data_IF_586833007003
#
_entry.id   IF_586833007003
#
_cell.length_a   1.000
_cell.length_b   1.000
_cell.length_c   1.000
_cell.angle_alpha   90.00
_cell.angle_beta   90.00
_cell.angle_gamma   90.00
#
_symmetry.space_group_name_H-M   'P 1'
#
loop_
_entity.id
_entity.type
_entity.pdbx_description
1 polymer ?
#
# COMPACT_ATOMS: atom_id res chain seq x y z
N UNK A 1 4.30 18.36 -30.72
CA UNK A 1 4.46 16.96 -30.24
C UNK A 1 2.72 16.31 -30.32
N UNK A 2 2.35 15.44 -30.73
CA UNK A 2 0.52 15.01 -29.73
C UNK A 2 0.99 14.36 -29.17
N UNK A 3 0.64 14.49 -27.91
CA UNK A 3 0.44 14.04 -26.46
C UNK A 3 0.06 12.45 -27.00
N UNK A 4 0.32 11.44 -26.62
CA UNK A 4 0.19 10.16 -26.65
C UNK A 4 -1.06 10.18 -25.16
N UNK A 5 -2.25 9.71 -26.18
CA UNK A 5 -3.08 9.63 -24.90
C UNK A 5 -3.25 8.12 -24.07
N UNK A 6 -2.97 8.44 -22.43
CA UNK A 6 -3.06 6.83 -22.63
C UNK A 6 -4.00 5.94 -22.26
N UNK A 7 -4.33 5.05 -23.03
CA UNK A 7 -5.54 4.13 -23.16
C UNK A 7 -5.30 2.68 -22.79
N UNK A 8 -5.31 2.16 -22.04
CA UNK A 8 -4.77 0.96 -22.00
C UNK A 8 -6.16 -0.01 -22.70
N UNK A 9 -5.26 -1.46 -23.00
CA UNK A 9 -5.90 -2.47 -23.87
C UNK A 9 -7.11 -2.72 -23.71
N UNK A 10 -7.15 -3.49 -21.91
CA UNK A 10 -8.45 -4.13 -21.80
C UNK A 10 -8.67 -2.95 -20.49
N UNK A 11 -10.43 -2.90 -20.65
CA UNK A 11 -11.08 -1.94 -20.00
C UNK A 11 -12.55 -2.87 -19.79
N UNK A 12 -12.99 -2.01 -18.54
CA UNK A 12 -14.55 -2.16 -18.48
C UNK A 12 -15.66 -1.11 -19.96
N UNK A 13 -16.48 -1.89 -20.08
CA UNK A 13 -17.09 -1.25 -21.07
C UNK A 13 -17.59 -0.03 -20.32
N UNK A 14 -17.81 0.91 -21.29
CA UNK A 14 -18.26 2.26 -20.82
C UNK A 14 -17.37 3.53 -20.46
N UNK A 15 -15.98 3.16 -20.01
CA UNK A 15 -15.30 3.80 -20.33
C UNK A 15 -14.36 4.20 -21.05
N UNK A 16 -14.25 5.31 -21.36
CA UNK A 16 -13.57 5.65 -23.11
C UNK A 16 -12.35 6.77 -22.82
N UNK A 17 -12.56 7.46 -21.73
CA UNK A 17 -11.78 8.76 -21.74
C UNK A 17 -10.55 7.84 -21.61
N UNK A 18 -9.26 8.79 -22.27
CA UNK A 18 -7.83 8.53 -21.84
C UNK A 18 -7.20 8.68 -20.44
N UNK A 19 -6.65 7.51 -19.48
CA UNK A 19 -6.20 7.63 -18.75
C UNK A 19 -5.31 8.67 -17.93
N UNK A 20 -5.52 9.29 -17.39
CA UNK A 20 -3.81 10.42 -16.57
C UNK A 20 -2.56 9.39 -16.09
N UNK A 21 -2.04 11.11 -16.42
CA UNK A 21 -0.04 10.01 -15.98
C UNK A 21 0.19 11.34 -15.26
N UNK A 22 0.50 11.46 -13.61
CA UNK A 22 1.08 12.48 -13.04
C UNK A 22 2.25 11.93 -12.08
N UNK A 23 2.92 12.94 -12.28
CA UNK A 23 4.45 12.84 -10.84
C UNK A 23 3.56 12.44 -9.59
N UNK A 24 4.42 11.23 -8.97
CA UNK A 24 4.01 11.08 -7.45
C UNK A 24 4.39 12.39 -6.61
N UNK A 25 4.77 12.75 -6.43
CA UNK A 25 5.57 14.03 -5.64
C UNK A 25 4.16 15.25 -5.94
N UNK A 26 3.35 15.19 -7.24
CA UNK A 26 2.29 16.30 -7.53
C UNK A 26 1.16 15.58 -6.38
N UNK A 27 1.24 14.34 -6.53
CA UNK A 27 -0.14 14.13 -6.14
C UNK A 27 -0.66 13.70 -4.61
N UNK A 28 0.50 13.36 -3.86
CA UNK A 28 1.35 12.80 -2.69
C UNK A 28 1.39 13.72 -1.47
N UNK A 29 1.30 13.60 -0.37
CA UNK A 29 1.94 14.24 0.73
C UNK A 29 2.52 12.92 1.26
N UNK A 30 4.02 12.97 1.92
CA UNK A 30 4.41 12.65 2.41
C UNK A 30 4.38 12.79 4.12
N UNK A 31 3.60 11.68 4.94
CA UNK A 31 3.85 11.90 6.23
C UNK A 31 4.70 11.53 7.35
N UNK A 32 4.35 11.56 8.43
CA UNK A 32 5.47 11.11 9.75
C UNK A 32 5.66 9.55 9.90
N UNK A 33 6.26 8.99 9.96
CA UNK A 33 6.26 7.55 10.05
C UNK A 33 7.28 7.26 12.08
N UNK A 34 6.92 6.47 12.84
CA UNK A 34 7.41 6.15 14.39
C UNK A 34 8.94 5.60 13.81
N UNK A 35 9.91 5.36 14.64
CA UNK A 35 10.85 4.39 14.51
C UNK A 35 10.94 3.19 15.45
N UNK A 36 9.93 3.15 16.23
CA UNK A 36 8.82 2.14 17.18
C UNK A 36 10.28 0.66 16.70
N UNK A 37 10.60 0.15 16.78
CA UNK A 37 11.24 -1.20 17.13
C UNK A 37 10.33 -2.59 17.47
N UNK A 38 10.12 -3.61 16.87
CA UNK A 38 9.03 -4.28 17.29
C UNK A 38 9.22 -5.17 18.95
N UNK A 39 10.13 -4.59 19.63
CA UNK A 39 9.65 -4.88 21.41
C UNK A 39 8.69 -3.89 21.71
N UNK A 40 8.47 -2.59 21.16
CA UNK A 40 8.07 -1.69 21.44
C UNK A 40 6.42 -2.11 20.89
N UNK A 41 5.62 -3.12 20.79
CA UNK A 41 4.69 -3.34 19.75
C UNK A 41 4.54 -4.49 20.64
N UNK A 42 2.81 -4.84 20.98
CA UNK A 42 2.13 -5.89 21.49
C UNK A 42 0.97 -6.21 20.75
N UNK A 43 0.37 -7.57 20.97
CA UNK A 43 -1.25 -7.63 20.48
C UNK A 43 -2.38 -7.70 21.77
N UNK A 44 -1.68 -7.17 22.56
CA UNK A 44 -2.58 -7.69 23.71
C UNK A 44 -3.26 -6.16 24.65
N UNK A 45 -2.66 -5.18 24.16
CA UNK A 45 -3.00 -4.26 25.01
C UNK A 45 -3.57 -3.10 23.60
N UNK A 46 -5.36 -3.16 23.38
CA UNK A 46 -5.56 -1.95 22.66
C UNK A 46 -5.46 -0.84 23.00
N UNK A 47 -4.45 0.34 21.66
CA UNK A 47 -4.29 1.58 21.99
C UNK A 47 -3.68 1.48 20.36
N UNK A 48 -2.92 2.48 20.07
CA UNK A 48 -2.86 3.09 18.69
C UNK A 48 -2.05 1.31 18.01
N UNK A 49 -2.58 1.34 16.91
CA UNK A 49 -1.86 0.02 16.14
C UNK A 49 -0.75 1.02 15.28
N UNK A 50 0.21 -0.16 15.04
CA UNK A 50 1.51 0.14 14.01
C UNK A 50 1.41 -0.39 13.16
N UNK A 51 1.83 0.20 11.75
CA UNK A 51 1.89 -0.71 10.89
C UNK A 51 3.67 -1.03 10.22
N UNK A 52 4.09 -1.62 10.49
CA UNK A 52 5.77 -2.26 10.70
C UNK A 52 6.22 -2.90 9.20
N UNK A 53 7.23 -2.26 9.07
CA UNK A 53 7.57 -2.59 7.58
C UNK A 53 7.52 -3.88 7.12
N UNK A 54 8.26 -4.99 8.42
CA UNK A 54 8.27 -6.21 8.00
C UNK A 54 6.85 -6.58 7.87
N UNK A 55 6.18 -5.90 8.91
CA UNK A 55 4.70 -6.82 8.26
C UNK A 55 3.55 -6.59 7.00
N UNK A 56 4.18 -5.65 6.72
CA UNK A 56 3.74 -5.28 4.78
C UNK A 56 4.26 -6.36 3.85
N UNK A 57 5.60 -6.83 4.33
CA UNK A 57 6.60 -7.33 3.68
C UNK A 57 5.83 -8.74 3.43
N UNK A 58 5.49 -9.17 4.65
CA UNK A 58 5.25 -10.77 4.62
C UNK A 58 3.91 -10.97 5.20
N UNK A 59 3.19 -10.14 5.84
CA UNK A 59 1.54 -10.47 6.37
C UNK A 59 0.25 -9.74 5.35
N UNK A 60 0.75 -8.80 4.87
CA UNK A 60 -0.36 -8.11 4.10
C UNK A 60 -0.73 -7.47 3.13
N UNK A 61 -1.58 -7.94 2.18
CA UNK A 61 -2.01 -8.06 0.92
C UNK A 61 -1.86 -6.48 0.28
N UNK A 62 -2.22 -6.02 -0.35
CA UNK A 62 -1.95 -4.74 -1.58
C UNK A 62 -2.97 -4.15 -0.57
N UNK A 63 -4.17 -4.51 -0.08
CA UNK A 63 -5.29 -3.79 0.63
C UNK A 63 -5.39 -4.13 2.38
N UNK A 64 -4.97 -3.40 2.93
CA UNK A 64 -4.94 -3.96 4.14
C UNK A 64 -6.21 -3.22 4.83
N UNK A 65 -7.06 -3.95 5.41
CA UNK A 65 -8.56 -3.39 6.77
C UNK A 65 -7.54 -2.97 8.04
N UNK A 66 -7.72 -2.01 8.45
CA UNK A 66 -7.55 -0.57 9.35
C UNK A 66 -8.02 -1.79 10.85
N UNK A 67 -9.46 -2.66 11.19
CA UNK A 67 -9.70 -4.00 11.54
C UNK A 67 -8.60 -5.05 11.87
N UNK A 68 -7.85 -4.93 10.91
CA UNK A 68 -6.84 -6.34 10.65
C UNK A 68 -6.25 -6.24 12.22
N UNK A 69 -6.52 -7.50 13.07
CA UNK A 69 -6.12 -8.30 14.07
C UNK A 69 -3.90 -8.38 14.12
N UNK A 70 -3.77 -8.50 13.13
CA UNK A 70 -2.36 -8.84 12.84
C UNK A 70 -1.58 -7.26 12.69
N UNK A 71 -2.06 -6.60 12.58
CA UNK A 71 -1.62 -5.08 12.97
C UNK A 71 -1.42 -4.87 14.47
N UNK A 72 -0.32 -5.09 15.31
CA UNK A 72 0.34 -4.74 16.35
C UNK A 72 0.05 -3.38 16.81
N UNK A 73 -0.40 -3.23 18.37
CA UNK A 73 -0.65 -1.76 18.92
C UNK A 73 0.98 -1.24 19.45
N UNK A 74 0.80 -0.31 19.69
CA UNK A 74 1.89 0.81 20.60
C UNK A 74 1.90 0.23 21.50
N UNK A 75 3.03 0.07 22.93
CA UNK A 75 2.81 -0.16 24.46
C UNK A 75 2.53 1.41 25.13
N UNK A 76 1.84 0.99 26.14
CA UNK A 76 1.39 2.39 26.48
C UNK A 76 2.47 3.45 26.99
N UNK A 77 3.33 3.04 27.25
CA UNK A 77 4.68 3.66 27.27
C UNK A 77 5.07 4.95 26.75
N UNK A 78 4.90 4.33 25.34
CA UNK A 78 5.47 5.39 23.97
C UNK A 78 4.35 6.95 24.13
N UNK A 79 5.50 8.29 24.50
CA UNK A 79 4.24 9.02 23.85
C UNK A 79 4.28 9.44 22.41
N UNK A 80 3.12 9.86 22.34
CA UNK A 80 2.66 9.33 20.42
C UNK A 80 1.90 10.82 20.06
N UNK A 81 2.41 12.34 21.02
CA UNK A 81 1.38 13.65 20.92
C UNK A 81 2.25 14.33 19.84
N UNK A 82 3.59 13.23 19.60
CA UNK A 82 4.09 14.37 18.43
C UNK A 82 3.82 13.64 17.12
N UNK A 83 2.68 12.34 17.24
CA UNK A 83 2.64 11.91 15.94
C UNK A 83 0.90 11.75 15.58
N UNK A 84 0.31 12.80 16.22
CA UNK A 84 -1.12 13.42 16.20
C UNK A 84 -1.45 13.95 14.74
N UNK A 85 -0.57 13.97 14.19
CA UNK A 85 -0.73 14.88 12.70
C UNK A 85 -0.50 14.00 11.64
N UNK A 86 0.25 12.74 11.93
CA UNK A 86 0.57 11.45 10.89
C UNK A 86 -0.49 10.12 10.87
N UNK A 87 -1.67 10.24 11.65
CA UNK A 87 -2.38 9.55 11.63
C UNK A 87 -3.00 9.45 10.76
N UNK A 88 -3.29 7.59 10.36
CA UNK A 88 -3.19 7.67 9.00
C UNK A 88 -5.28 7.36 9.02
N UNK A 89 -5.41 7.36 7.95
CA UNK A 89 -6.74 7.38 7.79
C UNK A 89 -7.17 6.14 6.16
N UNK A 90 -8.25 6.29 5.47
CA UNK A 90 -8.62 5.21 4.69
C UNK A 90 -8.12 6.30 3.05
N UNK A 91 -7.66 5.34 2.14
CA UNK A 91 -6.61 5.61 0.97
C UNK A 91 -5.48 5.74 1.47
N UNK A 92 -4.97 6.18 2.69
CA UNK A 92 -3.72 5.99 2.46
C UNK A 92 -2.63 4.91 2.08
N UNK A 93 -1.38 5.62 1.94
CA UNK A 93 -0.79 4.55 1.20
C UNK A 93 0.61 4.48 2.09
N UNK A 94 1.28 3.35 1.93
CA UNK A 94 2.82 3.05 3.29
C UNK A 94 2.79 2.13 2.48
N UNK A 95 4.64 2.69 1.80
CA UNK A 95 5.53 1.83 1.58
C UNK A 95 6.18 1.07 2.46
N UNK A 96 6.40 -0.17 2.45
CA UNK A 96 8.26 -0.48 2.90
C UNK A 96 9.44 -0.14 1.96
N UNK A 97 9.94 0.81 2.94
CA UNK A 97 11.64 1.28 2.14
C UNK A 97 12.63 0.32 2.07
N UNK A 98 12.61 -0.78 3.19
CA UNK A 98 13.58 -1.61 3.08
C UNK A 98 12.98 -3.02 2.76
N UNK A 99 13.93 -3.70 2.28
CA UNK A 99 13.99 -5.34 2.42
C UNK A 99 15.27 -6.35 2.26
N UNK A 100 15.03 -7.13 2.29
CA UNK A 100 16.34 -8.21 2.00
C UNK A 100 16.72 -8.77 0.56
N UNK A 101 14.98 -8.60 0.13
CA UNK A 101 14.69 -9.11 -1.40
C UNK A 101 14.51 -7.77 -2.37
N UNK A 102 13.81 -8.29 -3.25
CA UNK A 102 13.35 -7.57 -4.53
C UNK A 102 12.15 -6.88 -4.07
N UNK A 103 11.34 -7.33 -3.23
CA UNK A 103 9.73 -6.96 -2.42
C UNK A 103 10.33 -5.31 -2.02
N UNK A 104 11.37 -4.58 -2.03
CA UNK A 104 11.17 -3.56 -1.06
C UNK A 104 10.55 -2.55 -2.21
N UNK A 105 9.93 -1.66 -1.76
CA UNK A 105 8.72 -0.94 -2.31
C UNK A 105 7.43 -1.23 -2.47
N UNK A 106 7.08 -2.74 -1.75
CA UNK A 106 6.04 -3.34 -1.51
C UNK A 106 5.50 -2.03 -0.88
N UNK A 107 3.75 -2.03 -1.56
CA UNK A 107 2.98 -0.81 -0.83
C UNK A 107 1.52 -1.47 -0.42
N UNK A 108 1.23 -0.94 0.49
CA UNK A 108 -0.51 -1.20 1.21
C UNK A 108 -0.96 0.33 0.84
N UNK A 109 -2.26 -0.23 0.64
CA UNK A 109 -3.46 1.33 0.41
C UNK A 109 -4.04 0.51 1.87
N UNK A 110 -4.31 1.58 2.75
CA UNK A 110 -5.72 1.54 4.24
C UNK A 110 -7.08 1.72 3.89
N UNK A 111 -7.24 1.10 4.18
CA UNK A 111 -9.01 0.89 4.12
C UNK A 111 -9.39 0.66 5.73
N UNK A 112 -10.59 1.02 6.00
CA UNK A 112 -11.80 0.88 6.86
C UNK A 112 -11.45 0.98 8.38
N UNK A 113 -10.41 2.34 8.03
CA UNK A 113 -9.76 2.55 9.37
C UNK A 113 -10.85 3.15 10.95
N UNK A 114 -11.91 3.70 9.84
CA UNK A 114 -13.03 4.04 11.16
C UNK A 114 -12.60 4.82 12.17
N UNK A 115 -12.52 4.58 13.24
CA UNK A 115 -12.83 5.36 14.65
C UNK A 115 -11.06 4.82 14.89
N UNK A 116 -10.11 4.07 14.69
CA UNK A 116 -8.72 3.75 14.78
C UNK A 116 -8.24 4.47 14.63
N UNK A 117 -6.83 4.59 16.08
CA UNK A 117 -5.86 5.15 15.56
C UNK A 117 -4.27 4.21 14.85
N UNK A 118 -4.09 5.09 13.86
CA UNK A 118 -3.32 4.28 13.34
C UNK A 118 -1.98 4.77 12.63
N UNK A 119 -0.91 4.51 13.17
CA UNK A 119 0.65 5.12 12.73
C UNK A 119 1.08 4.06 12.00
N UNK A 120 1.78 4.66 10.80
CA UNK A 120 3.31 4.28 10.18
C UNK A 120 4.84 3.90 10.78
N UNK A 121 5.25 2.71 10.80
CA UNK A 121 6.12 2.38 12.01
C UNK A 121 7.73 2.49 11.32
N UNK A 122 8.49 1.88 12.29
CA UNK A 122 9.78 1.82 11.49
C UNK A 122 10.07 1.09 9.64
N UNK A 123 10.84 2.01 9.24
CA UNK A 123 11.22 1.33 7.71
C UNK A 123 10.20 1.34 6.89
N UNK A 124 8.96 2.23 6.78
CA UNK A 124 7.78 2.73 6.21
C UNK A 124 8.13 4.57 5.64
N UNK A 125 7.01 4.33 4.04
CA UNK A 125 7.35 5.55 3.88
C UNK A 125 5.81 5.81 3.63
N UNK A 126 5.29 6.43 4.48
CA UNK A 126 3.40 6.62 4.79
C UNK A 126 2.96 8.14 3.37
N UNK A 127 2.45 8.16 2.71
CA UNK A 127 1.57 8.71 2.07
C UNK A 127 0.27 9.11 1.98
N UNK A 128 -0.33 10.39 1.55
CA UNK A 128 -1.36 10.96 1.39
C UNK A 128 -1.76 11.14 0.26
N UNK A 129 -2.67 10.58 -0.72
CA UNK A 129 -3.43 11.49 -1.90
C UNK A 129 -3.67 12.38 -1.68
N UNK A 130 -3.16 13.56 -2.63
CA UNK A 130 -4.02 14.88 -1.84
C UNK A 130 -5.19 14.78 -3.38
N UNK A 131 -5.21 14.17 -3.72
CA UNK A 131 -6.72 14.26 -5.35
C UNK A 131 -7.49 12.62 -4.73
N UNK A 132 -8.91 12.44 -4.35
CA UNK A 132 -9.41 10.93 -4.60
C UNK A 132 -9.33 10.41 -5.67
N UNK A 133 -8.89 9.16 -4.81
CA UNK A 133 -8.54 7.71 -5.81
C UNK A 133 -9.79 6.75 -5.24
N UNK A 134 -10.30 5.82 -6.41
CA UNK A 134 -11.23 4.63 -5.82
C UNK A 134 -10.69 3.71 -5.31
N UNK A 135 -11.29 3.05 -4.32
CA UNK A 135 -11.10 2.50 -3.35
C UNK A 135 -10.30 0.81 -3.69
N UNK A 136 -8.66 0.66 -3.49
CA UNK A 136 -8.20 -0.51 -3.50
C UNK A 136 -7.72 -0.50 -5.19
N UNK A 137 -7.86 0.78 -5.52
CA UNK A 137 -6.55 1.10 -7.18
C UNK A 137 -5.47 1.27 -6.90
N UNK A 138 -5.14 2.38 -5.88
CA UNK A 138 -3.81 2.80 -6.07
C UNK A 138 -3.11 1.30 -5.02
N UNK A 139 -3.48 0.77 -3.82
CA UNK A 139 -2.94 -0.19 -3.64
C UNK A 139 -2.47 -1.50 -5.00
N UNK A 140 -3.18 -2.06 -5.48
CA UNK A 140 -3.13 -2.82 -6.82
C UNK A 140 -2.08 -1.96 -7.90
N UNK A 141 -2.29 -0.45 -8.44
CA UNK A 141 -1.63 -0.02 -9.15
C UNK A 141 0.06 0.10 -8.33
N UNK A 142 0.16 0.63 -7.39
CA UNK A 142 1.48 0.89 -6.99
C UNK A 142 2.49 -0.88 -6.74
N UNK A 143 1.93 -1.89 -6.63
CA UNK A 143 2.27 -3.23 -6.49
C UNK A 143 2.72 -3.91 -8.09
N UNK A 144 1.97 -2.72 -9.21
CA UNK A 144 1.61 -3.94 -10.57
C UNK A 144 3.01 -3.27 -10.62
N UNK A 145 3.23 -4.62 -12.40
CA UNK A 145 5.01 -4.74 -12.53
C UNK A 145 5.14 -3.70 -13.47
N UNK A 146 4.20 -2.54 -14.06
CA UNK A 146 4.42 -1.32 -14.76
C UNK A 146 4.95 -0.30 -13.34
N UNK A 147 4.80 -0.25 -12.52
CA UNK A 147 4.77 0.57 -11.69
C UNK A 147 6.30 0.13 -10.49
N UNK A 148 6.42 -1.48 -10.69
CA UNK A 148 7.62 -1.72 -10.07
C UNK A 148 8.64 -1.43 -11.07
N UNK A 149 8.41 -1.97 -12.22
CA UNK A 149 9.64 -1.51 -13.07
C UNK A 149 10.01 -0.08 -12.83
N UNK A 150 9.39 1.10 -12.71
CA UNK A 150 10.19 1.73 -12.38
C UNK A 150 10.82 2.73 -11.26
N UNK A 151 10.31 1.20 -10.12
CA UNK A 151 11.43 1.61 -8.80
C UNK A 151 12.67 0.51 -8.56
N UNK A 152 12.77 -0.42 -9.60
CA UNK A 152 13.98 -1.20 -10.03
C UNK A 152 15.17 -0.28 -9.68
N UNK A 153 15.53 0.59 -10.81
CA UNK A 153 16.32 1.69 -10.73
C UNK A 153 16.76 2.37 -9.90
N UNK A 154 15.66 2.89 -8.95
CA UNK A 154 15.51 3.74 -8.00
C UNK A 154 16.93 2.94 -6.70
N UNK A 155 16.41 1.80 -6.72
CA UNK A 155 16.49 1.04 -5.33
C UNK A 155 18.44 0.77 -5.17
N UNK A 156 18.25 0.82 -3.95
CA UNK A 156 19.95 1.29 -3.55
C UNK A 156 20.03 -0.04 -2.72
N UNK A 157 21.69 -0.26 -2.42
CA UNK A 157 22.41 -1.08 -1.28
C UNK A 157 22.08 -2.47 -2.07
N UNK A 158 23.01 -3.31 -1.09
CA UNK A 158 23.58 -4.98 -1.94
C UNK A 158 23.28 -5.92 -1.02
N UNK A 159 23.00 -5.98 0.52
CA UNK A 159 22.32 -7.38 0.80
C UNK A 159 21.08 -6.62 1.20
N UNK A 160 21.02 -5.34 1.70
CA UNK A 160 19.84 -4.50 1.99
C UNK A 160 19.53 -3.90 1.14
N UNK A 161 18.24 -4.05 0.73
CA UNK A 161 17.80 -3.19 -0.35
C UNK A 161 16.99 -1.82 0.68
N UNK A 162 17.20 -0.48 -0.60
CA UNK A 162 15.99 0.39 0.12
C UNK A 162 15.34 1.75 -1.11
N UNK A 163 14.77 2.12 -0.39
CA UNK A 163 14.03 3.39 -1.28
C UNK A 163 14.15 4.42 -0.61
N UNK A 164 14.32 5.57 -1.23
CA UNK A 164 13.58 7.00 -0.29
C UNK A 164 12.40 7.80 -1.10
N UNK A 165 11.69 8.55 0.07
CA UNK A 165 10.97 9.36 -0.51
C UNK A 165 11.49 10.18 -1.55
N UNK A 166 12.84 10.33 -1.81
CA UNK A 166 12.89 11.64 -2.98
C UNK A 166 12.95 10.88 -4.38
N UNK A 167 13.48 8.92 -4.02
CA UNK A 167 12.89 8.55 -5.33
C UNK A 167 11.47 8.23 -5.83
N UNK A 168 10.87 8.37 -4.94
CA UNK A 168 9.61 7.99 -5.19
C UNK A 168 8.61 9.09 -5.84
N UNK A 169 9.43 10.40 -5.61
CA UNK A 169 8.94 11.74 -6.02
C UNK A 169 8.71 11.69 -7.99
N UNK A 170 9.64 11.37 -8.11
CA UNK A 170 9.66 11.53 -9.81
C UNK A 170 8.99 10.47 -10.64
N UNK A 171 8.41 9.33 -9.99
CA UNK A 171 7.52 8.11 -10.63
C UNK A 171 6.55 8.47 -11.44
N UNK A 172 5.95 7.92 -11.88
CA UNK A 172 4.49 8.35 -12.43
C UNK A 172 3.73 7.46 -12.48
N UNK A 173 2.66 7.84 -11.69
CA UNK A 173 1.29 7.52 -11.18
C UNK A 173 -0.04 7.34 -12.56
N UNK A 174 -0.50 6.46 -13.09
CA UNK A 174 -1.07 6.38 -14.36
C UNK A 174 -2.58 5.52 -13.67
N UNK A 175 -3.85 6.56 -13.75
CA UNK A 175 -4.74 5.80 -13.52
C UNK A 175 -6.31 6.63 -14.49
N UNK A 176 -7.29 5.88 -14.62
CA UNK A 176 -8.37 6.66 -14.71
C UNK A 176 -9.17 7.98 -14.47
N UNK A 177 -9.56 8.44 -15.22
CA UNK A 177 -10.16 10.05 -14.19
C UNK A 177 -11.11 9.61 -13.55
N UNK A 178 -11.99 8.87 -13.74
CA UNK A 178 -13.36 7.97 -13.22
C UNK A 178 -13.13 6.95 -12.41
N UNK A 179 -13.60 7.54 -10.92
CA UNK A 179 -13.44 6.81 -9.68
C UNK A 179 -14.28 5.64 -9.71
N UNK A 180 -14.98 5.57 -10.34
CA UNK A 180 -15.99 4.20 -10.33
C UNK A 180 -15.15 3.21 -11.55
N UNK A 181 -14.64 3.35 -12.15
CA UNK A 181 -13.41 2.73 -13.01
C UNK A 181 -12.50 2.37 -11.90
N UNK A 182 -12.00 3.11 -11.39
CA UNK A 182 -10.71 3.13 -10.35
C UNK A 182 -11.54 2.21 -9.32
N UNK A 183 -12.46 2.01 -8.91
CA UNK A 183 -13.16 0.97 -7.89
C UNK A 183 -13.51 -0.16 -8.30
N UNK A 184 -13.86 -0.53 -9.79
CA UNK A 184 -14.02 -1.34 -10.39
C UNK A 184 -12.36 -2.34 -10.74
N UNK A 185 -12.00 -1.17 -10.98
CA UNK A 185 -10.51 -2.27 -11.42
C UNK A 185 -10.12 -2.70 -9.81
N UNK A 186 -9.95 -1.88 -8.98
CA UNK A 186 -9.83 -2.63 -7.69
C UNK A 186 -10.20 -3.59 -6.83
N UNK A 187 -11.77 -3.44 -7.13
CA UNK A 187 -12.41 -4.95 -6.65
C UNK A 187 -12.09 -6.14 -7.79
N UNK A 188 -12.23 -5.97 -8.71
CA UNK A 188 -11.69 -7.10 -9.32
C UNK A 188 -10.94 -8.17 -9.06
N UNK A 189 -9.30 -6.82 -8.88
CA UNK A 189 -8.06 -7.19 -8.59
C UNK A 189 -8.37 -8.46 -7.21
N UNK A 190 -9.18 -7.71 -6.18
CA UNK A 190 -9.57 -8.08 -4.78
C UNK A 190 -10.59 -9.27 -4.90
N UNK A 191 -11.36 -9.61 -6.05
CA UNK A 191 -11.48 -10.80 -6.43
C UNK A 191 -10.94 -11.67 -6.42
N UNK A 192 -10.27 -11.65 -7.22
CA UNK A 192 -9.29 -12.47 -8.46
C UNK A 192 -8.25 -13.32 -6.95
N UNK A 193 -7.74 -11.96 -6.14
CA UNK A 193 -6.80 -12.44 -5.05
C UNK A 193 -7.25 -13.70 -4.38
N UNK A 194 -8.54 -13.23 -3.95
CA UNK A 194 -9.45 -13.78 -3.08
C UNK A 194 -9.83 -15.31 -3.61
N UNK A 195 -10.34 -15.25 -4.66
CA UNK A 195 -10.14 -16.42 -5.07
C UNK A 195 -9.02 -17.41 -5.48
N UNK A 196 -8.03 -16.90 -5.52
CA UNK A 196 -6.15 -17.68 -5.53
C UNK A 196 -6.81 -18.09 -4.05
N UNK A 197 -6.69 -17.61 -3.09
CA UNK A 197 -6.46 -18.05 -1.50
C UNK A 197 -6.80 -18.93 -1.72
N UNK A 198 -8.61 -18.82 -1.78
CA UNK A 198 -9.33 -19.71 -1.89
C UNK A 198 -9.06 -21.05 -2.47
N UNK A 199 -8.87 -21.47 -3.36
CA UNK A 199 -8.34 -22.70 -4.13
C UNK A 199 -7.00 -22.84 -3.90
N UNK A 200 -6.42 -22.46 -2.83
CA UNK A 200 -5.17 -22.93 -2.36
C UNK A 200 -5.31 -23.43 -0.89
N UNK A 201 -6.15 -23.29 -0.33
CA UNK A 201 -7.14 -23.31 0.27
C UNK A 201 -7.31 -24.83 0.47
N UNK A 202 -8.23 -25.10 -0.27
CA UNK A 202 -8.93 -25.89 -0.83
C UNK A 202 -8.05 -27.65 -1.70
N UNK A 203 -7.01 -26.73 -2.26
CA UNK A 203 -5.89 -27.82 -2.49
C UNK A 203 -4.73 -28.31 -1.47
N UNK A 204 -4.64 -27.28 -0.48
CA UNK A 204 -3.97 -28.04 0.92
C UNK A 204 -4.83 -28.53 1.52
N UNK A 205 -6.25 -28.42 1.86
CA UNK A 205 -7.05 -29.86 2.56
C UNK A 205 -6.87 -30.71 1.39
N UNK A 206 -7.18 -31.29 0.12
CA UNK A 206 -7.31 -32.22 -0.08
C UNK A 206 -6.00 -32.70 -0.32
N UNK A 207 -5.48 -32.39 -0.46
CA UNK A 207 -3.57 -32.84 -0.44
C UNK A 207 -3.48 -33.62 1.21
N UNK A 208 -4.02 -33.24 2.44
CA UNK A 208 -3.78 -33.76 3.64
C UNK A 208 -4.78 -34.25 4.22
N UNK A 209 -5.70 -34.36 3.44
CA UNK A 209 -7.11 -35.21 4.12
C UNK A 209 -7.42 -36.87 3.30
N UNK A 210 -6.69 -37.07 2.35
CA UNK A 210 -6.31 -38.30 1.61
C UNK A 210 -5.13 -39.02 2.11
#
# INVERSE_FOLDING_TARGET
MKEKKLVPKLRFPGFTEPWEQRKFGEIFEYLRNNTLSRDSLNYKNPNVKNIHYGDILVKFDEILDGSNKDIPYINSEVDLSKFSKSLLRDGDIIFSDTAEDDTVGKAIELQNVNALFILSGLHTIPCRPLIPFGKGYLGNFLNSDSYRLQLRPLVQGIKVSSISKSALKDTMIEYPKNLDEQEKIGSLFYYIAKMITLHQEESFLHKYML
#
